data_IF_028224294444
#
_entry.id   IF_028224294444
#
_cell.length_a   1.000
_cell.length_b   1.000
_cell.length_c   1.000
_cell.angle_alpha   90.00
_cell.angle_beta   90.00
_cell.angle_gamma   90.00
#
_symmetry.space_group_name_H-M   'P 1'
#
loop_
_entity.id
_entity.type
_entity.pdbx_description
1 polymer ?
#
# COMPACT_ATOMS: atom_id res chain seq x y z
N UNK A 1 -84.69 52.47 -1.77
CA UNK A 1 -83.59 51.76 -2.03
C UNK A 1 -82.48 51.73 -1.35
N UNK A 2 -82.33 50.30 -0.67
CA UNK A 2 -81.32 50.15 0.21
C UNK A 2 -80.37 49.49 -0.43
N UNK A 3 -78.79 49.95 -0.79
CA UNK A 3 -77.95 49.38 -1.45
C UNK A 3 -77.18 48.16 -0.07
N UNK A 4 -76.89 46.89 -1.05
CA UNK A 4 -76.51 45.95 -0.01
C UNK A 4 -74.90 46.00 -0.24
N UNK A 5 -74.37 45.76 0.88
CA UNK A 5 -73.05 45.49 1.43
C UNK A 5 -72.06 45.00 0.19
N UNK A 6 -70.79 45.21 0.06
CA UNK A 6 -69.91 44.61 -0.77
C UNK A 6 -69.08 43.41 0.03
N UNK A 7 -68.47 42.34 -0.71
CA UNK A 7 -67.96 41.15 0.56
C UNK A 7 -66.75 41.77 0.59
N UNK A 8 -66.09 41.07 1.68
CA UNK A 8 -64.70 41.41 2.45
C UNK A 8 -64.37 39.87 1.20
N UNK A 9 -62.64 40.53 1.13
CA UNK A 9 -61.72 39.78 0.71
C UNK A 9 -61.61 38.66 2.07
N UNK A 10 -61.43 37.35 1.47
CA UNK A 10 -60.67 36.14 1.86
C UNK A 10 -59.07 36.08 2.45
N UNK A 11 -58.82 35.86 3.76
CA UNK A 11 -57.36 35.73 3.64
C UNK A 11 -56.46 34.76 2.88
N UNK A 12 -55.67 34.93 1.65
CA UNK A 12 -54.62 34.19 1.29
C UNK A 12 -54.04 33.30 1.86
N UNK A 13 -54.32 32.14 2.00
CA UNK A 13 -53.52 30.62 2.61
C UNK A 13 -51.95 31.09 1.93
N UNK A 14 -51.13 31.62 3.11
CA UNK A 14 -49.77 31.84 2.95
C UNK A 14 -49.25 30.18 2.37
N UNK A 15 -48.84 29.98 1.37
CA UNK A 15 -47.86 28.74 1.09
C UNK A 15 -47.08 28.48 2.09
N UNK A 16 -46.87 27.13 2.45
CA UNK A 16 -45.62 26.88 3.35
C UNK A 16 -44.26 27.10 2.51
N UNK A 17 -43.19 27.63 3.44
CA UNK A 17 -41.95 27.39 2.78
C UNK A 17 -41.27 26.56 2.35
N UNK A 18 -40.90 26.05 1.26
CA UNK A 18 -40.18 24.98 0.54
C UNK A 18 -38.72 25.20 1.78
N UNK A 19 -38.26 23.95 2.93
CA UNK A 19 -37.14 23.99 3.37
C UNK A 19 -36.47 23.33 2.29
N UNK A 20 -36.04 24.08 1.76
CA UNK A 20 -34.20 24.27 0.66
C UNK A 20 -33.37 23.70 1.68
N UNK A 21 -33.66 22.43 2.46
CA UNK A 21 -32.29 21.80 2.97
C UNK A 21 -32.24 20.59 2.21
N UNK A 22 -30.97 21.30 1.73
CA UNK A 22 -30.23 20.40 0.60
C UNK A 22 -29.46 19.68 1.31
N UNK A 23 -29.57 18.53 1.50
CA UNK A 23 -29.21 17.50 2.00
C UNK A 23 -27.77 17.55 1.18
N UNK A 24 -26.61 17.89 2.08
CA UNK A 24 -24.95 17.99 1.79
C UNK A 24 -24.63 16.52 1.42
N UNK A 25 -24.43 16.47 -0.02
CA UNK A 25 -23.63 14.95 -0.30
C UNK A 25 -23.16 14.38 0.46
N UNK A 26 -23.57 13.55 1.14
CA UNK A 26 -22.03 12.92 2.45
C UNK A 26 -20.74 12.52 2.03
N UNK A 27 -19.66 12.87 2.33
CA UNK A 27 -18.26 12.72 1.70
C UNK A 27 -18.29 11.45 1.58
N UNK A 28 -17.26 10.96 0.35
CA UNK A 28 -17.18 9.74 0.06
C UNK A 28 -16.41 9.16 0.94
N UNK A 29 -16.65 7.84 1.43
CA UNK A 29 -16.51 6.65 2.33
C UNK A 29 -14.93 6.66 1.98
N UNK A 30 -14.00 6.50 3.02
CA UNK A 30 -12.74 6.19 2.71
C UNK A 30 -12.32 5.10 3.50
N UNK A 31 -11.04 4.68 3.31
CA UNK A 31 -10.35 4.13 4.71
C UNK A 31 -10.81 3.95 6.11
N UNK A 32 -10.66 5.20 6.76
CA UNK A 32 -11.11 4.99 8.26
C UNK A 32 -12.79 4.63 8.34
N UNK A 33 -13.59 4.97 7.20
CA UNK A 33 -14.93 3.62 7.41
C UNK A 33 -15.23 2.38 7.15
N UNK A 34 -13.93 2.14 6.19
CA UNK A 34 -14.11 0.49 5.89
C UNK A 34 -13.55 -0.04 7.21
N UNK A 35 -12.74 0.67 7.96
CA UNK A 35 -12.17 -0.10 9.41
C UNK A 35 -13.25 -0.31 10.37
N UNK A 36 -14.30 1.16 10.40
CA UNK A 36 -15.36 1.16 11.54
C UNK A 36 -15.82 0.50 11.07
N UNK A 37 -16.69 -0.11 10.15
CA UNK A 37 -17.53 -0.70 9.52
C UNK A 37 -16.88 -2.32 9.91
N UNK A 38 -15.61 -2.88 9.49
CA UNK A 38 -15.66 -3.56 10.07
C UNK A 38 -15.33 -4.49 11.47
N UNK A 39 -15.44 -3.37 12.62
CA UNK A 39 -14.79 -3.07 13.96
C UNK A 39 -16.85 -2.86 14.38
N UNK A 40 -17.52 -2.89 13.77
CA UNK A 40 -18.81 -2.77 13.92
C UNK A 40 -19.58 -4.41 13.79
N UNK A 41 -19.00 -4.99 12.67
CA UNK A 41 -19.21 -5.75 12.43
C UNK A 41 -18.83 -7.40 12.61
N UNK A 42 -17.52 -7.27 13.48
CA UNK A 42 -16.79 -7.57 14.02
C UNK A 42 -17.26 -7.98 15.94
N UNK A 43 -18.22 -6.67 16.26
CA UNK A 43 -18.63 -6.03 17.70
C UNK A 43 -20.01 -6.25 17.90
N UNK A 44 -20.32 -6.38 19.46
CA UNK A 44 -21.50 -6.29 19.42
C UNK A 44 -22.28 -5.39 19.01
N UNK A 45 -21.41 -4.02 18.58
CA UNK A 45 -21.99 -2.38 17.88
C UNK A 45 -22.38 -1.78 19.09
N UNK A 46 -21.77 -1.47 19.72
CA UNK A 46 -21.57 -0.49 20.67
C UNK A 46 -21.28 0.86 19.70
N UNK A 47 -22.51 2.06 20.01
CA UNK A 47 -22.22 3.29 19.90
C UNK A 47 -20.62 3.71 20.04
N UNK A 48 -20.38 4.67 19.17
CA UNK A 48 -18.70 5.49 19.64
C UNK A 48 -19.25 6.58 19.15
N UNK A 49 -20.27 7.31 19.18
CA UNK A 49 -20.94 8.63 19.06
C UNK A 49 -20.27 9.59 17.86
N UNK A 50 -19.26 9.20 17.44
CA UNK A 50 -18.16 9.99 16.71
C UNK A 50 -18.37 10.11 15.23
N UNK A 51 -17.69 11.38 14.72
CA UNK A 51 -17.80 11.66 13.23
C UNK A 51 -18.54 10.89 12.11
N UNK A 52 -17.12 9.56 12.27
CA UNK A 52 -17.36 8.17 11.16
C UNK A 52 -18.40 7.67 11.28
N UNK A 53 -19.28 7.56 12.54
CA UNK A 53 -20.80 6.59 12.69
C UNK A 53 -21.49 7.53 12.30
N UNK A 54 -21.69 8.89 12.20
CA UNK A 54 -22.36 9.80 11.98
C UNK A 54 -22.33 9.72 10.15
N UNK A 55 -21.44 9.98 9.50
CA UNK A 55 -21.31 9.38 7.91
C UNK A 55 -21.48 8.19 7.47
N UNK A 56 -21.23 7.26 8.37
CA UNK A 56 -21.86 5.65 7.64
C UNK A 56 -23.28 5.37 8.60
N UNK A 57 -24.16 6.08 9.17
CA UNK A 57 -25.34 6.22 9.39
C UNK A 57 -26.35 7.00 8.08
N UNK A 58 -25.46 8.25 8.21
CA UNK A 58 -26.16 9.27 6.95
C UNK A 58 -26.11 8.39 5.77
N UNK A 59 -25.09 8.19 5.52
CA UNK A 59 -24.57 6.87 4.19
C UNK A 59 -25.37 5.51 4.15
N UNK A 60 -26.31 5.37 4.95
CA UNK A 60 -26.92 3.58 4.89
C UNK A 60 -25.84 2.68 5.12
N UNK A 61 -25.08 2.88 5.89
CA UNK A 61 -23.87 1.63 5.64
C UNK A 61 -24.13 1.04 7.54
N UNK A 62 -24.30 2.06 8.05
CA UNK A 62 -24.65 1.28 9.40
C UNK A 62 -26.47 1.50 9.53
N UNK A 63 -26.79 1.32 10.87
CA UNK A 63 -28.74 1.35 11.08
C UNK A 63 -28.31 1.04 12.75
N UNK A 64 -29.08 1.76 13.26
CA UNK A 64 -29.19 1.66 14.53
C UNK A 64 -30.38 0.73 15.23
N UNK A 65 -30.33 -0.18 15.94
CA UNK A 65 -31.26 -0.85 16.10
C UNK A 65 -31.46 -0.67 18.37
N UNK A 66 -32.88 -0.89 18.30
CA UNK A 66 -32.94 -0.95 19.48
C UNK A 66 -33.21 -2.20 20.37
N UNK A 67 -32.56 -2.45 21.18
CA UNK A 67 -32.67 -3.77 22.23
C UNK A 67 -33.75 -3.56 22.99
N UNK A 68 -33.54 -5.01 23.44
CA UNK A 68 -34.79 -5.15 24.24
C UNK A 68 -34.84 -4.80 25.89
N UNK A 69 -33.88 -3.94 26.45
CA UNK A 69 -33.51 -3.66 27.53
C UNK A 69 -32.93 -1.89 27.44
N UNK A 70 -34.10 -1.21 25.99
CA UNK A 70 -33.85 0.12 25.57
C UNK A 70 -32.18 0.89 25.21
N UNK A 71 -31.34 -0.14 25.27
CA UNK A 71 -30.08 0.30 24.64
C UNK A 71 -30.14 0.24 23.38
N UNK A 72 -29.28 1.04 22.49
CA UNK A 72 -28.99 1.18 21.43
C UNK A 72 -27.84 0.21 21.03
N UNK A 73 -27.69 -0.29 19.97
CA UNK A 73 -26.54 -0.82 19.13
C UNK A 73 -26.18 -0.19 17.66
N UNK A 74 -25.24 -0.21 17.26
CA UNK A 74 -25.31 -0.52 15.59
C UNK A 74 -25.31 -1.65 14.57
N UNK A 75 -25.95 -1.75 13.60
CA UNK A 75 -25.60 -2.71 12.47
C UNK A 75 -25.17 -2.46 11.62
N UNK A 76 -24.16 -3.10 10.73
CA UNK A 76 -23.61 -3.07 9.42
C UNK A 76 -25.19 -3.54 8.81
N UNK A 77 -25.50 -2.63 7.44
CA UNK A 77 -26.56 -2.63 6.51
C UNK A 77 -25.77 -3.98 5.74
N UNK A 78 -27.12 -4.40 4.22
CA UNK A 78 -26.27 -4.96 3.54
C UNK A 78 -25.80 -4.17 2.45
N UNK A 79 -26.11 -2.97 2.48
CA UNK A 79 -25.04 -2.17 1.55
C UNK A 79 -23.55 -1.68 2.30
N UNK A 80 -23.86 -2.00 3.86
CA UNK A 80 -22.67 -2.03 4.32
C UNK A 80 -21.70 -3.39 3.84
N UNK A 81 -22.37 -4.18 4.07
CA UNK A 81 -21.65 -5.75 3.45
C UNK A 81 -21.11 -5.71 2.10
N UNK A 82 -21.80 -5.26 1.13
CA UNK A 82 -21.74 -5.18 -0.21
C UNK A 82 -20.51 -3.99 -0.39
N UNK A 83 -20.64 -2.86 0.40
CA UNK A 83 -19.35 -1.97 0.38
C UNK A 83 -17.68 -2.72 1.31
N UNK A 84 -18.12 -3.68 2.21
CA UNK A 84 -16.92 -4.03 2.77
C UNK A 84 -16.33 -5.28 1.93
N UNK A 85 -17.36 -5.70 0.74
CA UNK A 85 -17.05 -7.11 0.37
C UNK A 85 -15.84 -6.40 -1.18
N UNK A 86 -17.08 -5.75 -1.83
CA UNK A 86 -16.18 -4.62 -2.84
C UNK A 86 -14.78 -4.11 -2.49
N UNK A 87 -14.43 -3.66 -1.24
CA UNK A 87 -13.22 -3.41 -0.53
C UNK A 87 -12.24 -4.63 -0.12
N UNK A 88 -13.08 -5.40 0.39
CA UNK A 88 -12.14 -6.63 0.05
C UNK A 88 -11.39 -7.11 -1.27
N UNK A 89 -12.50 -7.29 -2.30
CA UNK A 89 -12.24 -7.57 -3.19
C UNK A 89 -11.00 -6.78 -4.30
N UNK A 90 -11.10 -5.52 -4.02
CA UNK A 90 -10.14 -4.30 -4.17
C UNK A 90 -8.83 -4.62 -3.97
N UNK A 91 -8.66 -5.15 -2.26
CA UNK A 91 -7.38 -5.15 -1.85
C UNK A 91 -6.66 -6.78 -2.09
N UNK A 92 -7.49 -7.56 -2.55
CA UNK A 92 -6.70 -8.96 -2.78
C UNK A 92 -6.10 -8.79 -4.48
N UNK A 93 -6.99 -8.01 -5.17
CA UNK A 93 -6.67 -7.71 -6.46
C UNK A 93 -5.44 -6.81 -6.26
N UNK A 94 -5.57 -5.74 -5.46
CA UNK A 94 -4.06 -4.67 -5.26
C UNK A 94 -2.91 -5.35 -4.78
N UNK A 95 -3.04 -6.52 -4.09
CA UNK A 95 -1.69 -7.53 -3.45
C UNK A 95 -1.50 -8.79 -4.59
N UNK A 96 -2.55 -8.98 -4.93
CA UNK A 96 -1.99 -9.78 -6.31
C UNK A 96 -1.25 -8.95 -7.10
N UNK A 97 -1.61 -8.28 -7.97
CA UNK A 97 -0.81 -7.19 -8.67
C UNK A 97 0.74 -7.12 -7.93
N UNK A 98 0.43 -6.60 -7.08
CA UNK A 98 2.21 -6.43 -6.08
C UNK A 98 2.64 -7.67 -6.29
N UNK A 99 2.67 -9.08 -5.32
CA UNK A 99 2.87 -9.99 -5.43
C UNK A 99 3.72 -10.39 -7.06
N UNK A 100 2.52 -10.35 -7.92
CA UNK A 100 2.81 -11.01 -9.52
C UNK A 100 4.37 -10.10 -9.66
N UNK A 101 4.11 -8.74 -9.27
CA UNK A 101 5.59 -7.87 -9.86
C UNK A 101 7.01 -8.10 -9.12
N UNK A 102 6.24 -8.15 -7.88
CA UNK A 102 7.93 -8.73 -6.87
C UNK A 102 7.84 -9.75 -7.31
N UNK A 103 7.26 -11.26 -7.89
CA UNK A 103 7.99 -11.95 -8.62
C UNK A 103 8.52 -12.06 -9.68
N UNK A 104 8.26 -11.23 -10.99
CA UNK A 104 9.18 -10.75 -11.58
C UNK A 104 9.99 -9.97 -11.44
N UNK A 105 10.07 -9.08 -10.82
CA UNK A 105 11.54 -8.97 -10.50
C UNK A 105 12.32 -9.32 -9.50
N UNK A 106 11.92 -10.13 -9.22
CA UNK A 106 12.76 -11.65 -8.47
C UNK A 106 13.47 -12.35 -9.82
N UNK A 107 12.35 -12.88 -10.73
CA UNK A 107 13.03 -13.57 -11.60
C UNK A 107 13.62 -12.89 -12.51
N UNK A 108 13.65 -11.86 -12.49
CA UNK A 108 14.51 -11.13 -13.28
C UNK A 108 16.17 -10.89 -13.36
N UNK A 109 15.96 -10.45 -11.02
CA UNK A 109 17.34 -10.32 -10.63
C UNK A 109 18.15 -11.95 -10.71
N UNK A 110 17.20 -13.05 -10.58
CA UNK A 110 17.49 -14.68 -10.92
C UNK A 110 17.94 -14.16 -12.53
N UNK A 111 17.55 -13.94 -12.94
CA UNK A 111 17.89 -14.20 -14.25
C UNK A 111 19.28 -14.01 -14.83
N UNK A 112 19.66 -12.55 -14.11
CA UNK A 112 20.52 -11.72 -14.37
C UNK A 112 21.91 -12.58 -13.52
N UNK A 113 21.92 -13.89 -12.78
CA UNK A 113 22.65 -14.21 -11.67
C UNK A 113 22.72 -13.96 -10.69
N UNK A 114 22.23 -13.42 -9.93
CA UNK A 114 22.19 -12.66 -8.42
C UNK A 114 20.95 -13.72 -7.84
N UNK A 115 21.58 -13.58 -6.55
CA UNK A 115 20.60 -14.65 -5.29
C UNK A 115 20.50 -13.68 -5.22
N UNK A 116 18.72 -14.16 -4.54
CA UNK A 116 17.25 -12.84 -4.36
C UNK A 116 16.61 -13.91 -3.56
N UNK A 117 15.87 -12.74 -2.55
CA UNK A 117 15.13 -13.08 -1.34
C UNK A 117 14.24 -11.80 -1.88
N UNK A 118 12.71 -11.98 -1.48
CA UNK A 118 11.82 -11.47 -1.32
C UNK A 118 11.17 -11.36 0.13
N UNK A 119 10.84 -10.07 0.14
CA UNK A 119 10.14 -9.18 1.61
C UNK A 119 11.12 -9.82 2.76
N UNK A 120 12.30 -10.03 2.80
CA UNK A 120 13.13 -10.39 3.68
C UNK A 120 13.49 -9.03 4.84
N UNK A 121 13.60 -9.28 5.89
CA UNK A 121 13.64 -8.33 7.59
C UNK A 121 15.26 -8.09 7.49
N UNK A 122 16.04 -6.93 7.00
CA UNK A 122 16.96 -6.72 7.28
C UNK A 122 16.82 -5.55 8.01
N UNK A 123 18.24 -5.95 8.97
CA UNK A 123 18.63 -4.74 9.91
C UNK A 123 19.74 -3.78 9.42
N UNK A 124 18.99 -2.33 9.06
CA UNK A 124 20.00 -1.50 8.71
C UNK A 124 20.29 -0.22 9.60
N UNK A 125 21.24 0.80 9.06
CA UNK A 125 21.53 2.12 10.00
C UNK A 125 20.83 2.95 9.73
N UNK A 126 20.22 3.93 10.55
CA UNK A 126 20.24 5.29 10.34
C UNK A 126 20.74 6.27 10.26
N UNK A 127 20.91 7.42 9.96
CA UNK A 127 21.63 8.09 10.15
C UNK A 127 21.52 8.68 11.47
N UNK A 128 22.57 9.60 12.45
CA UNK A 128 22.05 10.25 13.38
C UNK A 128 20.97 11.18 13.44
N UNK A 129 19.86 11.71 14.28
CA UNK A 129 19.29 12.42 14.36
C UNK A 129 19.95 13.92 14.74
N UNK A 130 20.89 14.12 15.53
CA UNK A 130 21.48 15.50 15.48
C UNK A 130 23.37 14.80 15.11
N UNK A 131 24.13 16.20 15.00
CA UNK A 131 25.47 15.94 14.71
C UNK A 131 26.41 15.47 15.79
N UNK A 132 26.73 14.29 15.30
CA UNK A 132 27.79 13.59 16.85
C UNK A 132 26.93 12.67 17.48
N UNK A 133 25.47 12.43 17.32
CA UNK A 133 24.59 11.29 17.69
C UNK A 133 25.05 10.20 17.32
N UNK A 134 24.69 9.00 18.39
CA UNK A 134 25.02 7.46 17.88
C UNK A 134 23.38 7.24 16.83
N UNK A 135 23.95 6.76 15.63
CA UNK A 135 23.40 5.98 14.61
C UNK A 135 22.33 4.86 14.79
N UNK A 136 21.18 4.76 14.26
CA UNK A 136 20.01 3.94 15.21
C UNK A 136 19.95 2.56 14.15
N UNK A 137 19.36 1.75 14.69
CA UNK A 137 19.17 0.51 13.78
C UNK A 137 17.85 0.62 13.56
N UNK A 138 17.64 0.05 12.52
CA UNK A 138 15.67 -0.42 12.13
C UNK A 138 16.19 -1.66 11.15
N UNK A 139 14.40 -2.21 11.02
CA UNK A 139 14.54 -3.23 10.43
C UNK A 139 13.88 -3.15 9.32
N UNK A 140 14.38 -2.45 7.95
CA UNK A 140 14.08 -2.98 7.16
C UNK A 140 13.67 -3.99 6.08
N UNK A 141 12.66 -3.86 5.25
CA UNK A 141 12.12 -4.90 4.64
C UNK A 141 11.58 -4.31 3.45
N UNK A 142 13.01 -4.59 2.46
CA UNK A 142 12.50 -4.65 0.75
C UNK A 142 11.67 -5.34 0.21
N UNK A 143 10.88 -5.25 -1.06
CA UNK A 143 10.02 -6.20 -1.59
C UNK A 143 11.11 -6.90 -2.12
N UNK A 144 12.34 -6.72 -2.65
CA UNK A 144 13.42 -7.53 -3.51
C UNK A 144 14.49 -7.26 -3.00
N UNK A 145 15.55 -8.20 -2.62
CA UNK A 145 16.77 -7.54 -2.11
C UNK A 145 17.81 -8.46 -2.70
N UNK A 146 18.91 -8.41 -3.47
CA UNK A 146 19.70 -9.38 -4.20
C UNK A 146 20.93 -8.96 -4.21
N UNK A 147 21.70 -9.70 -4.49
CA UNK A 147 23.71 -10.05 -4.48
C UNK A 147 23.76 -10.71 -5.55
N UNK A 148 25.02 -9.83 -6.12
CA UNK A 148 25.80 -10.67 -7.01
C UNK A 148 26.34 -12.01 -6.42
N UNK A 149 26.37 -13.07 -7.26
CA UNK A 149 26.70 -14.64 -7.11
C UNK A 149 28.29 -14.48 -7.13
N UNK A 150 28.53 -14.25 -6.16
CA UNK A 150 30.81 -14.20 -6.08
C UNK A 150 30.77 -14.43 -4.80
N UNK A 151 32.33 -14.80 -4.77
CA UNK A 151 33.39 -15.05 -3.41
C UNK A 151 33.87 -13.94 -2.91
N UNK A 152 33.93 -13.02 -3.60
CA UNK A 152 34.85 -12.11 -3.45
C UNK A 152 33.92 -10.40 -2.84
N UNK A 153 34.51 -10.34 -1.65
CA UNK A 153 33.39 -9.34 -0.72
C UNK A 153 32.79 -7.88 -1.64
N UNK A 154 34.08 -7.27 -2.24
CA UNK A 154 33.68 -6.00 -2.83
C UNK A 154 33.01 -5.96 -4.00
N UNK A 155 32.74 -7.48 -4.68
CA UNK A 155 31.54 -7.61 -5.64
C UNK A 155 30.30 -7.89 -5.25
N UNK A 156 30.00 -8.25 -4.48
CA UNK A 156 28.97 -8.43 -3.58
C UNK A 156 27.55 -7.91 -4.40
N UNK A 157 27.73 -6.18 -4.47
CA UNK A 157 27.21 -5.76 -4.80
C UNK A 157 25.22 -5.32 -4.29
N UNK A 158 25.36 -5.42 -3.12
CA UNK A 158 23.27 -5.29 -3.24
C UNK A 158 22.70 -5.08 -3.61
N UNK A 159 21.62 -4.75 -3.88
CA UNK A 159 20.45 -4.22 -4.36
C UNK A 159 19.06 -4.43 -4.31
N UNK A 160 18.83 -3.24 -3.61
CA UNK A 160 17.47 -3.08 -2.89
C UNK A 160 16.42 -2.71 -4.15
N UNK A 161 15.19 -3.63 -4.38
CA UNK A 161 13.80 -3.06 -4.87
C UNK A 161 12.87 -2.85 -4.25
N UNK A 162 12.33 -1.71 -4.18
CA UNK A 162 10.94 -1.25 -3.96
C UNK A 162 10.05 -1.17 -4.76
N UNK A 163 8.62 -1.96 -4.77
CA UNK A 163 7.65 -2.31 -6.12
C UNK A 163 6.52 -1.25 -5.58
N UNK A 164 6.13 -0.64 -6.42
CA UNK A 164 4.70 0.42 -6.12
C UNK A 164 3.67 -0.31 -7.52
N UNK A 165 2.55 -0.52 -7.21
CA UNK A 165 1.53 -0.67 -8.04
C UNK A 165 0.09 0.33 -7.91
N UNK A 166 -0.08 1.14 -6.66
CA UNK A 166 -0.77 2.18 -6.54
C UNK A 166 -0.18 3.91 -6.74
N UNK A 167 -0.57 4.68 -7.32
CA UNK A 167 -0.19 5.48 -7.59
C UNK A 167 0.10 6.24 -5.38
N UNK A 168 -1.18 6.06 -4.71
CA UNK A 168 -0.99 6.54 -3.26
C UNK A 168 -0.39 6.14 -2.69
N UNK A 169 0.14 4.81 -2.61
CA UNK A 169 1.23 3.86 -1.98
C UNK A 169 2.32 4.52 -2.66
N UNK A 170 2.98 4.61 -3.63
CA UNK A 170 3.84 5.62 -4.39
C UNK A 170 4.17 7.27 -3.19
N UNK A 171 3.31 7.65 -3.48
CA UNK A 171 3.36 8.90 -3.00
C UNK A 171 3.26 9.56 -1.14
N UNK A 172 2.57 8.27 -0.87
CA UNK A 172 2.81 7.86 0.84
C UNK A 172 4.59 7.11 1.39
N UNK A 173 5.20 6.40 0.25
CA UNK A 173 6.12 5.70 0.18
C UNK A 173 7.20 6.76 0.01
N UNK A 174 7.25 7.78 -0.67
CA UNK A 174 8.35 8.95 -0.99
C UNK A 174 8.34 9.91 0.41
N UNK A 175 7.57 10.10 0.97
CA UNK A 175 7.48 11.11 1.98
C UNK A 175 8.22 10.28 3.33
N UNK A 176 8.21 8.93 3.54
CA UNK A 176 9.17 8.38 4.19
C UNK A 176 10.45 8.31 4.32
N UNK A 177 10.85 9.45 4.65
CA UNK A 177 12.51 9.68 4.67
C UNK A 177 13.56 8.85 5.07
N UNK A 178 13.31 8.47 6.57
CA UNK A 178 13.94 7.22 6.97
C UNK A 178 13.60 5.79 6.94
N UNK A 179 12.97 5.24 5.90
CA UNK A 179 12.96 4.33 5.22
C UNK A 179 13.28 3.70 3.89
N UNK A 180 13.75 5.03 3.10
CA UNK A 180 14.18 5.42 1.87
C UNK A 180 15.93 5.31 2.67
N UNK A 181 16.52 6.18 3.66
CA UNK A 181 17.53 5.97 4.08
C UNK A 181 18.23 4.72 4.71
N UNK A 182 17.22 3.47 4.92
CA UNK A 182 17.21 2.38 5.00
C UNK A 182 17.75 1.46 4.03
N UNK A 183 16.71 1.66 3.09
CA UNK A 183 17.04 1.17 1.63
C UNK A 183 18.73 1.72 1.37
N UNK A 184 18.72 2.92 1.00
CA UNK A 184 19.76 3.09 0.98
C UNK A 184 21.45 2.31 1.79
N UNK A 185 21.23 2.60 2.95
CA UNK A 185 22.06 1.73 3.70
C UNK A 185 22.19 0.18 3.36
N UNK A 186 21.66 -0.43 3.30
CA UNK A 186 21.43 -1.81 2.75
C UNK A 186 21.71 -2.09 1.16
N UNK A 187 21.52 -0.95 0.02
CA UNK A 187 21.73 -0.92 -0.89
C UNK A 187 23.15 -0.66 -1.44
N UNK A 188 23.95 -0.93 -3.05
CA UNK A 188 24.65 -0.35 -3.30
C UNK A 188 23.77 0.51 -4.32
N UNK A 189 22.94 0.19 -4.87
CA UNK A 189 21.93 0.47 -5.16
C UNK A 189 20.18 0.64 -5.11
N UNK A 190 19.55 1.09 -5.04
CA UNK A 190 18.13 1.32 -4.78
C UNK A 190 17.79 1.82 -5.77
N UNK A 191 16.14 1.09 -6.17
CA UNK A 191 15.40 0.92 -7.04
C UNK A 191 13.76 0.77 -6.95
N UNK A 192 13.41 1.78 -7.32
CA UNK A 192 11.51 1.96 -7.33
C UNK A 192 11.33 1.36 -8.99
N UNK A 193 10.28 0.27 -8.54
CA UNK A 193 9.20 -0.31 -9.59
C UNK A 193 7.84 0.05 -9.85
N UNK A 194 7.71 0.58 -10.90
CA UNK A 194 6.33 1.07 -10.55
C UNK A 194 5.46 1.01 -11.67
N UNK A 195 3.94 -0.44 -11.28
CA UNK A 195 3.44 -0.77 -12.01
C UNK A 195 2.75 -0.22 -12.65
N UNK A 196 1.55 -0.33 -13.08
CA UNK A 196 0.55 0.18 -14.09
C UNK A 196 -0.88 0.39 -13.53
N UNK A 197 -1.67 1.35 -13.70
CA UNK A 197 -3.29 1.97 -13.42
C UNK A 197 -3.63 0.40 -14.23
N UNK A 198 -4.87 0.92 -14.40
CA UNK A 198 -6.60 -0.04 -14.90
C UNK A 198 -6.40 0.20 -16.25
N UNK A 199 -5.42 1.25 -17.28
CA UNK A 199 -5.47 1.46 -18.59
C UNK A 199 -4.30 1.40 -18.67
N UNK A 200 -3.27 0.60 -18.14
CA UNK A 200 -1.75 -0.03 -18.85
C UNK A 200 -0.66 1.55 -18.29
N UNK A 201 -1.28 2.45 -17.92
CA UNK A 201 -0.59 3.40 -17.93
C UNK A 201 0.54 3.11 -16.09
N UNK A 202 1.88 4.11 -16.65
CA UNK A 202 2.52 3.85 -15.31
C UNK A 202 1.80 4.55 -14.14
N UNK A 203 1.90 4.47 -12.93
CA UNK A 203 1.51 4.77 -11.59
C UNK A 203 2.48 5.87 -11.20
N UNK A 204 3.43 6.14 -11.81
CA UNK A 204 3.98 7.24 -11.57
C UNK A 204 4.88 7.84 -12.29
N UNK A 205 6.26 8.77 -12.53
CA UNK A 205 6.89 9.29 -13.50
C UNK A 205 8.00 9.11 -12.55
N UNK A 206 9.34 8.82 -13.65
CA UNK A 206 10.98 8.92 -12.59
C UNK A 206 11.25 9.91 -12.49
N UNK A 207 11.08 11.49 -12.81
CA UNK A 207 11.23 12.72 -12.33
C UNK A 207 10.63 12.81 -10.76
N UNK A 208 9.49 11.92 -10.45
CA UNK A 208 9.13 12.19 -8.77
C UNK A 208 9.44 11.10 -8.33
N UNK A 209 10.15 10.42 -8.47
CA UNK A 209 11.28 9.57 -7.81
C UNK A 209 12.54 10.14 -7.49
N UNK A 210 13.15 10.69 -6.15
CA UNK A 210 14.37 11.09 -6.04
C UNK A 210 15.21 10.46 -6.52
N UNK A 211 16.33 11.69 -6.72
CA UNK A 211 17.55 10.81 -8.15
C UNK A 211 18.96 10.16 -7.14
N UNK A 212 18.74 9.55 -6.06
CA UNK A 212 19.12 8.70 -5.35
C UNK A 212 18.60 7.08 -5.41
N UNK A 213 17.37 7.32 -6.15
CA UNK A 213 17.23 6.03 -6.74
C UNK A 213 16.99 5.68 -8.07
N UNK A 214 16.81 4.58 -8.55
CA UNK A 214 16.81 4.44 -9.52
C UNK A 214 15.51 4.30 -10.22
N UNK A 215 14.65 3.95 -11.06
CA UNK A 215 13.79 4.24 -11.64
C UNK A 215 13.23 2.79 -12.65
N UNK A 216 12.77 1.90 -12.69
CA UNK A 216 11.68 0.66 -13.61
C UNK A 216 10.40 0.94 -13.94
N UNK A 217 9.77 1.02 -14.76
CA UNK A 217 8.41 1.33 -15.38
C UNK A 217 8.23 -0.17 -15.83
N UNK A 218 7.32 -0.64 -15.49
CA UNK A 218 6.30 -1.81 -16.44
C UNK A 218 5.79 -1.15 -17.74
N UNK A 219 5.86 -1.62 -18.41
CA UNK A 219 5.82 -1.47 -19.78
C UNK A 219 4.53 -3.12 -20.41
N UNK A 220 3.55 -3.23 -20.53
CA UNK A 220 2.86 -4.16 -21.07
C UNK A 220 3.64 -5.26 -20.09
N UNK A 221 4.56 -5.86 -20.57
CA UNK A 221 4.90 -7.90 -19.63
C UNK A 221 6.47 -7.58 -19.31
N UNK A 222 7.13 -5.94 -19.73
CA UNK A 222 8.66 -5.82 -19.55
C UNK A 222 8.66 -4.75 -18.68
N UNK A 223 10.21 -5.05 -18.02
CA UNK A 223 10.39 -4.04 -16.90
C UNK A 223 11.24 -3.14 -18.06
N UNK A 224 11.46 -1.58 -17.64
CA UNK A 224 12.30 -1.18 -18.87
C UNK A 224 12.69 0.44 -17.44
N UNK A 225 13.89 0.16 -17.82
CA UNK A 225 14.63 0.94 -17.18
C UNK A 225 14.00 2.54 -17.36
N UNK A 226 13.55 3.26 -16.84
CA UNK A 226 13.44 4.77 -17.13
C UNK A 226 14.51 5.55 -16.64
N UNK A 227 15.29 5.29 -15.27
CA UNK A 227 16.29 6.01 -14.90
C UNK A 227 17.19 4.80 -14.29
N UNK A 228 18.36 4.93 -14.55
CA UNK A 228 19.68 4.03 -13.47
C UNK A 228 19.12 4.38 -12.35
N UNK A 229 19.70 3.63 -11.55
CA UNK A 229 20.23 3.86 -10.19
C UNK A 229 21.82 4.50 -9.74
N UNK A 230 21.73 5.12 -9.25
CA UNK A 230 23.31 5.71 -9.03
C UNK A 230 24.06 4.67 -8.10
N UNK A 231 25.22 4.10 -8.51
CA UNK A 231 25.87 3.12 -8.13
C UNK A 231 26.98 3.85 -6.72
N UNK A 232 26.42 2.88 -5.40
CA UNK A 232 27.19 3.71 -4.74
C UNK A 232 28.41 2.97 -4.12
N UNK A 233 29.41 3.56 -3.59
CA UNK A 233 30.91 2.47 -2.93
C UNK A 233 30.27 1.89 -1.76
N UNK A 234 29.95 0.90 -1.39
CA UNK A 234 29.33 0.21 -0.07
C UNK A 234 30.80 -0.62 0.02
N UNK A 235 30.94 -0.40 1.94
CA UNK A 235 31.67 -0.96 2.40
C UNK A 235 30.81 -2.67 2.41
N UNK A 236 31.59 -3.42 3.25
CA UNK A 236 31.00 -4.76 3.35
C UNK A 236 29.48 -5.21 4.13
N UNK A 237 28.91 -5.55 3.53
CA UNK A 237 27.44 -5.92 4.18
C UNK A 237 27.57 -6.32 5.79
N UNK A 238 26.98 -5.59 6.39
CA UNK A 238 27.29 -6.07 8.41
C UNK A 238 27.23 -7.43 8.61
N UNK A 239 27.57 -8.05 9.60
CA UNK A 239 26.86 -9.43 9.93
C UNK A 239 25.65 -9.26 10.33
N UNK A 240 25.15 -8.73 10.81
CA UNK A 240 23.28 -9.15 10.83
C UNK A 240 22.95 -9.46 9.59
N UNK A 241 23.28 -8.31 8.42
CA UNK A 241 22.63 -8.73 6.98
C UNK A 241 22.89 -10.28 6.47
N UNK A 242 24.24 -10.45 6.97
CA UNK A 242 24.56 -12.41 6.44
C UNK A 242 23.50 -13.28 7.18
N UNK A 243 23.64 -12.99 8.01
CA UNK A 243 22.61 -13.54 9.42
C UNK A 243 21.64 -13.98 9.07
N UNK A 244 20.59 -12.47 8.50
CA UNK A 244 19.60 -12.83 7.96
C UNK A 244 19.41 -13.64 6.50
N UNK A 245 20.18 -13.83 5.62
CA UNK A 245 20.73 -13.81 4.29
C UNK A 245 20.74 -15.42 4.66
N UNK A 246 21.71 -16.21 5.72
CA UNK A 246 21.96 -17.04 5.84
C UNK A 246 20.54 -17.78 6.60
N UNK A 247 19.94 -17.36 7.29
CA UNK A 247 18.29 -18.07 8.06
C UNK A 247 16.89 -18.07 6.96
N UNK A 248 17.58 -17.52 5.39
CA UNK A 248 15.82 -17.21 4.59
C UNK A 248 16.89 -18.01 3.77
N UNK A 249 15.82 -18.57 2.45
CA UNK A 249 15.80 -19.49 1.54
C UNK A 249 15.65 -18.39 0.29
N UNK A 250 16.60 -18.65 -0.14
CA UNK A 250 16.78 -17.23 -1.78
C UNK A 250 15.65 -17.80 -2.70
N UNK A 251 14.97 -17.11 -3.52
CA UNK A 251 14.13 -17.30 -4.71
C UNK A 251 14.99 -18.62 -5.74
N UNK A 252 14.77 -19.38 -5.94
CA UNK A 252 14.80 -20.84 -6.85
C UNK A 252 15.68 -20.66 -8.05
N UNK A 253 16.48 -20.49 -8.49
CA UNK A 253 17.45 -20.61 -9.50
C UNK A 253 16.24 -20.88 -10.88
N UNK A 254 16.86 -20.81 -11.78
CA UNK A 254 16.24 -21.52 -13.18
C UNK A 254 16.84 -22.62 -13.37
N UNK A 255 17.71 -23.59 -12.63
CA UNK A 255 18.49 -24.32 -13.21
C UNK A 255 18.55 -25.45 -11.55
N UNK A 256 18.12 -25.23 -10.31
CA UNK A 256 17.71 -26.07 -9.39
C UNK A 256 17.49 -27.70 -9.51
N UNK A 257 16.63 -27.39 -10.57
CA UNK A 257 16.21 -28.69 -10.64
C UNK A 257 17.40 -29.47 -11.96
N UNK A 258 18.05 -29.23 -12.71
CA UNK A 258 18.84 -29.54 -13.35
C UNK A 258 20.89 -30.08 -12.71
N UNK A 259 20.44 -29.72 -11.40
CA UNK A 259 21.68 -30.11 -10.84
C UNK A 259 22.05 -31.71 -10.38
N UNK A 260 22.05 -32.96 -11.59
CA UNK A 260 21.98 -33.76 -11.62
C UNK A 260 23.39 -34.38 -10.33
N UNK A 261 22.88 -35.10 -9.59
CA UNK A 261 23.90 -35.90 -8.35
C UNK A 261 24.96 -35.78 -9.21
N UNK A 262 26.15 -34.97 -8.71
CA UNK A 262 27.68 -35.72 -8.67
C UNK A 262 28.07 -36.88 -8.00
N UNK A 263 27.65 -37.96 -8.79
CA UNK A 263 27.28 -39.40 -8.07
C UNK A 263 27.34 -40.69 -9.00
N UNK A 264 27.22 -39.98 -10.70
CA UNK A 264 27.20 -41.22 -11.73
C UNK A 264 28.10 -41.29 -12.46
N UNK A 265 29.13 -41.09 -11.97
CA UNK A 265 30.58 -41.39 -12.51
C UNK A 265 30.64 -43.40 -11.98
N UNK A 266 29.72 -43.94 -13.52
CA UNK A 266 29.89 -45.62 -13.17
C UNK A 266 31.70 -45.29 -13.53
N UNK A 267 32.37 -46.54 -12.86
CA UNK A 267 33.60 -46.98 -12.91
C UNK A 267 33.50 -47.85 -14.27
#
# INVERSE_FOLDING_TARGET
MTAAPAPHPSPRASAPAANDNALEIPPPLGRPHARRLREVYRSAGWPCQDLLEIELLATGMLQRVAGPAGHETLRVTDAGIAYLAATLLRNRSALSKHEALVEQVAAEMVRAGRITWRGLGLRAQLPPDTEGGKARWCIARPDVFSIRNTTVQEYVDPIVHEIKVHRSDLLGDLRRLEKRAAYLDLGGECWYVLGCDAKGRPIGAADEVPAECGVMLMEGQRLVVARAAPRRSRQALPLGVWMALAKATPVAGLNDDEQGMLGDCEA
#
